data_IF_605416381263
#
_entry.id   IF_605416381263
#
_cell.length_a   1.000
_cell.length_b   1.000
_cell.length_c   1.000
_cell.angle_alpha   90.00
_cell.angle_beta   90.00
_cell.angle_gamma   90.00
#
_symmetry.space_group_name_H-M   'P 1'
#
loop_
_entity.id
_entity.type
_entity.pdbx_description
1 polymer ?
#
# COMPACT_ATOMS: atom_id res chain seq x y z
N UNK A 1 14.55 22.69 15.83
CA UNK A 1 15.37 22.57 14.75
C UNK A 1 16.29 21.82 15.07
N UNK A 2 16.92 20.78 16.19
CA UNK A 2 17.64 19.32 16.14
C UNK A 2 16.51 18.06 15.22
N UNK A 3 15.89 18.22 15.89
CA UNK A 3 14.66 16.84 15.71
C UNK A 3 14.11 17.09 14.36
N UNK A 4 14.02 18.22 13.31
CA UNK A 4 13.50 18.54 12.29
C UNK A 4 14.70 17.77 11.07
N UNK A 5 16.27 18.33 11.65
CA UNK A 5 17.37 17.71 10.72
C UNK A 5 17.38 16.16 11.07
N UNK A 6 16.88 16.09 11.92
CA UNK A 6 17.15 13.68 11.93
C UNK A 6 16.13 13.39 11.28
N UNK A 7 14.34 13.78 11.63
CA UNK A 7 13.67 13.96 10.27
C UNK A 7 13.69 13.85 8.44
N UNK A 8 14.31 14.64 8.24
CA UNK A 8 15.03 15.15 6.80
C UNK A 8 15.83 14.03 6.83
N UNK A 9 17.06 13.61 7.48
CA UNK A 9 18.04 13.01 7.26
C UNK A 9 17.03 11.27 7.12
N UNK A 10 16.18 10.69 7.49
CA UNK A 10 15.52 9.95 7.18
C UNK A 10 14.21 9.77 6.04
N UNK A 11 14.21 11.06 5.30
CA UNK A 11 13.21 10.53 4.18
C UNK A 11 13.69 9.80 2.93
N UNK A 12 14.76 10.12 2.62
CA UNK A 12 15.15 9.19 1.51
C UNK A 12 15.03 8.01 2.02
N UNK A 13 15.47 7.21 3.26
CA UNK A 13 15.19 5.66 3.22
C UNK A 13 13.48 5.25 3.51
N UNK A 14 12.59 6.10 4.13
CA UNK A 14 10.92 6.48 3.85
C UNK A 14 10.81 6.28 2.49
N UNK A 15 11.69 7.34 1.58
CA UNK A 15 11.09 7.11 -0.25
C UNK A 15 11.52 5.45 -0.23
N UNK A 16 12.35 4.98 -0.20
CA UNK A 16 13.29 3.87 -0.87
C UNK A 16 12.30 2.23 -0.40
N UNK A 17 11.47 2.93 0.99
CA UNK A 17 10.90 1.73 1.67
C UNK A 17 9.43 1.69 0.85
N UNK A 18 9.02 3.09 0.53
CA UNK A 18 7.62 3.22 -0.21
C UNK A 18 7.63 3.03 -1.82
N UNK A 19 9.20 2.50 -2.72
CA UNK A 19 9.30 2.29 -3.52
C UNK A 19 9.05 0.69 -3.52
N UNK A 20 9.85 0.15 -2.64
CA UNK A 20 9.41 -1.85 -2.26
C UNK A 20 8.03 -1.91 -2.38
N UNK A 21 7.54 -0.92 -1.35
CA UNK A 21 5.98 -1.15 -0.96
C UNK A 21 5.31 -1.30 -2.12
N UNK A 22 5.49 -0.36 -3.18
CA UNK A 22 4.33 0.04 -3.92
C UNK A 22 4.93 -0.90 -5.54
N UNK A 23 6.03 -0.77 -5.78
CA UNK A 23 6.70 -1.93 -6.45
C UNK A 23 5.80 -3.22 -6.18
N UNK A 24 6.49 -3.85 -5.25
CA UNK A 24 5.83 -5.20 -4.66
C UNK A 24 4.43 -4.99 -4.46
N UNK A 25 3.55 -4.47 -4.10
CA UNK A 25 1.97 -4.51 -3.92
C UNK A 25 1.47 -4.77 -5.42
N UNK A 26 2.00 -3.17 -6.44
CA UNK A 26 1.28 -3.45 -7.73
C UNK A 26 1.95 -4.65 -8.67
N UNK A 27 3.01 -5.09 -8.55
CA UNK A 27 3.62 -6.10 -9.23
C UNK A 27 2.64 -7.21 -9.35
N UNK A 28 2.73 -7.97 -7.63
CA UNK A 28 1.37 -8.74 -7.80
C UNK A 28 -0.03 -8.54 -7.93
N UNK A 29 -0.01 -7.67 -7.82
CA UNK A 29 -1.88 -7.20 -8.27
C UNK A 29 -2.34 -7.75 -9.56
N UNK A 30 -1.41 -6.99 -10.67
CA UNK A 30 -1.07 -6.45 -12.30
C UNK A 30 -0.90 -7.81 -12.75
N UNK A 31 0.49 -8.95 -12.17
CA UNK A 31 0.19 -9.81 -12.48
C UNK A 31 -0.55 -10.92 -12.60
N UNK A 32 -1.34 -10.89 -11.90
CA UNK A 32 -2.79 -11.93 -11.78
C UNK A 32 -3.54 -11.61 -12.69
N UNK A 33 -3.59 -10.70 -13.42
CA UNK A 33 -4.27 -10.71 -14.45
C UNK A 33 -3.41 -9.89 -15.43
N UNK A 34 -2.28 -10.92 -15.58
CA UNK A 34 -1.44 -10.66 -16.87
C UNK A 34 -0.15 -9.54 -17.50
N UNK A 35 -0.50 -8.35 -16.55
CA UNK A 35 0.12 -6.76 -16.91
C UNK A 35 1.32 -7.31 -15.98
N UNK A 36 2.26 -6.66 -16.96
CA UNK A 36 3.71 -6.28 -15.84
C UNK A 36 3.77 -4.79 -16.17
N UNK A 37 3.28 -4.38 -14.46
CA UNK A 37 2.75 -3.44 -14.17
C UNK A 37 4.10 -2.32 -14.46
N UNK A 38 5.30 -2.44 -13.76
CA UNK A 38 6.47 -2.23 -14.10
C UNK A 38 6.72 -1.25 -15.49
N UNK A 39 6.46 -1.75 -16.40
CA UNK A 39 6.50 -1.37 -18.15
C UNK A 39 6.00 -0.36 -18.11
N UNK A 40 4.69 0.13 -17.72
CA UNK A 40 4.27 0.96 -17.57
C UNK A 40 3.98 2.01 -16.98
N UNK A 41 4.08 1.94 -15.76
CA UNK A 41 4.59 2.29 -14.40
C UNK A 41 5.92 4.11 -14.26
N UNK A 42 5.47 5.07 -13.75
CA UNK A 42 6.73 5.71 -13.29
C UNK A 42 7.46 5.61 -11.92
N UNK A 43 8.45 5.84 -11.52
CA UNK A 43 8.67 6.34 -9.87
C UNK A 43 7.87 6.70 -9.42
N UNK A 44 7.45 7.72 -9.75
CA UNK A 44 6.05 8.73 -8.87
C UNK A 44 5.03 7.87 -9.06
N UNK A 45 4.71 6.94 -9.89
CA UNK A 45 3.05 6.08 -9.95
C UNK A 45 3.35 4.93 -8.66
N UNK A 46 4.73 4.45 -8.78
CA UNK A 46 4.79 3.77 -7.98
C UNK A 46 5.23 4.41 -6.39
N UNK A 47 5.48 5.07 -6.13
CA UNK A 47 5.87 5.97 -4.53
C UNK A 47 3.72 6.12 -4.27
N UNK A 48 3.47 6.61 -5.20
CA UNK A 48 1.89 7.01 -4.63
C UNK A 48 1.21 6.13 -4.23
N UNK A 49 1.32 4.89 -5.06
CA UNK A 49 0.40 3.88 -5.00
C UNK A 49 -0.11 3.09 -3.55
N UNK A 50 1.01 2.93 -2.90
CA UNK A 50 0.71 2.43 -1.49
C UNK A 50 0.15 3.35 -0.85
N UNK A 51 0.34 4.79 -1.21
CA UNK A 51 -0.88 5.88 -0.28
C UNK A 51 -2.11 5.76 -1.04
N UNK A 52 -2.07 5.49 -2.15
CA UNK A 52 -3.73 5.60 -2.93
C UNK A 52 -4.42 4.33 -2.17
N UNK A 53 -3.42 2.82 -1.97
CA UNK A 53 -4.51 1.69 -1.77
C UNK A 53 -4.87 1.99 -0.08
N UNK A 54 -3.88 3.12 0.74
CA UNK A 54 -4.09 3.27 2.28
C UNK A 54 -5.65 3.61 2.35
N UNK A 55 -5.97 4.57 1.52
CA UNK A 55 -6.92 5.74 1.01
C UNK A 55 -8.22 5.10 0.40
N UNK A 56 -7.90 4.12 -0.38
CA UNK A 56 -9.04 3.39 -0.91
C UNK A 56 -10.40 3.56 -0.18
N UNK A 57 -9.85 2.75 0.92
CA UNK A 57 -11.29 2.72 1.78
C UNK A 57 -10.72 3.60 3.80
N UNK A 58 -11.76 3.61 3.47
CA UNK A 58 -11.84 4.20 5.40
C UNK A 58 -11.89 3.35 6.23
N UNK A 59 -11.61 2.33 6.12
CA UNK A 59 -11.76 0.98 7.35
C UNK A 59 -10.05 0.92 6.92
N UNK A 60 -9.71 0.68 6.22
CA UNK A 60 -8.19 0.10 5.59
C UNK A 60 -7.08 1.48 5.94
N UNK A 61 -7.68 2.83 5.84
CA UNK A 61 -7.04 3.80 6.28
C UNK A 61 -6.65 4.18 7.73
N UNK A 62 -8.33 3.79 8.62
CA UNK A 62 -8.43 3.55 9.86
C UNK A 62 -7.38 2.55 10.34
N UNK A 63 -7.35 1.34 9.70
CA UNK A 63 -6.44 -0.17 10.64
C UNK A 63 -4.96 0.46 10.40
N UNK A 64 -4.87 1.31 9.11
CA UNK A 64 -3.26 1.31 9.33
C UNK A 64 -3.20 2.57 10.48
N UNK A 65 -3.61 3.61 10.25
CA UNK A 65 -3.48 4.97 11.77
C UNK A 65 -3.44 3.94 12.73
N UNK A 66 -4.49 3.33 13.19
CA UNK A 66 -4.55 2.93 14.45
C UNK A 66 -3.04 2.27 14.55
N UNK A 67 -2.28 1.40 13.90
CA UNK A 67 -1.18 0.80 13.83
C UNK A 67 0.10 1.34 14.03
N UNK A 68 0.10 2.74 13.72
CA UNK A 68 1.23 3.57 13.29
C UNK A 68 0.85 3.78 14.88
N UNK A 69 -0.24 4.40 15.84
CA UNK A 69 -0.34 4.76 17.08
C UNK A 69 0.32 3.57 18.10
N UNK A 70 -0.35 2.41 17.67
CA UNK A 70 0.18 1.75 18.32
C UNK A 70 2.07 1.35 18.36
N UNK A 71 2.15 1.46 17.30
CA UNK A 71 4.29 1.13 17.30
C UNK A 71 4.53 2.25 17.62
N UNK A 72 4.11 3.37 17.56
CA UNK A 72 4.16 4.66 18.60
C UNK A 72 4.66 4.40 20.05
N UNK A 73 3.33 3.77 20.32
CA UNK A 73 3.88 3.52 21.54
C UNK A 73 4.41 1.99 22.70
N UNK A 74 4.55 1.40 21.35
CA UNK A 74 5.23 0.13 22.04
C UNK A 74 6.54 -0.14 22.52
N UNK A 75 7.41 0.87 22.35
CA UNK A 75 8.75 0.67 23.10
C UNK A 75 8.74 0.95 23.98
N UNK A 76 7.62 2.09 24.86
CA UNK A 76 7.11 2.68 26.18
C UNK A 76 6.58 1.19 26.79
N UNK A 77 5.65 0.46 26.15
CA UNK A 77 5.02 -0.61 26.49
C UNK A 77 6.04 -1.70 26.94
N UNK A 78 6.62 -2.14 26.20
CA UNK A 78 7.75 -2.97 26.02
C UNK A 78 8.97 -3.00 27.29
N UNK A 79 9.23 -1.46 27.76
CA UNK A 79 10.13 -1.02 28.85
C UNK A 79 9.39 -1.14 29.92
N UNK A 80 8.19 -0.85 29.68
CA UNK A 80 7.20 -1.02 31.26
C UNK A 80 7.49 -2.28 31.60
N UNK A 81 6.92 -3.43 30.93
CA UNK A 81 6.63 -4.68 31.02
C UNK A 81 8.01 -5.73 31.20
N UNK A 82 9.13 -4.98 30.63
CA UNK A 82 10.36 -5.89 30.77
C UNK A 82 10.61 -6.99 31.27
N UNK A 83 9.83 -7.04 32.61
CA UNK A 83 10.36 -7.96 33.45
C UNK A 83 9.82 -9.36 32.85
N UNK A 84 9.19 -9.50 31.72
CA UNK A 84 8.38 -10.75 31.29
C UNK A 84 8.72 -11.41 30.05
N UNK A 85 9.49 -12.49 30.50
CA UNK A 85 10.19 -13.34 29.65
C UNK A 85 9.97 -13.59 28.20
N UNK A 86 8.80 -13.26 27.89
CA UNK A 86 8.32 -13.41 26.53
C UNK A 86 9.04 -12.18 25.81
N UNK A 87 9.04 -10.95 26.26
CA UNK A 87 8.98 -9.74 25.73
C UNK A 87 10.47 -9.55 25.15
N UNK A 88 11.21 -10.28 26.20
CA UNK A 88 12.75 -10.43 25.49
C UNK A 88 13.02 -11.11 24.19
N UNK A 89 11.95 -12.50 24.38
CA UNK A 89 12.16 -13.42 23.23
C UNK A 89 11.39 -12.81 21.85
N UNK A 90 10.08 -11.71 22.01
CA UNK A 90 9.73 -11.07 20.70
C UNK A 90 10.14 -9.60 20.23
N UNK A 91 10.97 -9.39 21.25
CA UNK A 91 11.93 -7.93 20.90
C UNK A 91 12.62 -8.32 19.61
N UNK A 92 13.23 -9.62 20.01
CA UNK A 92 14.31 -10.27 18.50
C UNK A 92 15.45 -8.97 19.09
N UNK A 93 15.94 -8.86 20.07
CA UNK A 93 17.07 -8.12 20.94
C UNK A 93 17.88 -9.20 21.07
N UNK A 94 19.14 -9.19 20.32
CA UNK A 94 20.61 -10.11 20.05
C UNK A 94 21.31 -9.78 21.48
N UNK A 95 21.02 -9.07 22.19
CA UNK A 95 21.77 -8.97 23.49
C UNK A 95 21.29 -9.82 24.72
N UNK A 96 22.23 -10.48 25.55
CA UNK A 96 21.62 -10.81 26.71
C UNK A 96 20.59 -10.13 27.67
N UNK A 97 19.87 -11.07 28.34
CA UNK A 97 19.30 -10.48 29.50
C UNK A 97 20.04 -9.86 30.76
N UNK A 98 21.53 -10.36 30.65
CA UNK A 98 22.31 -9.87 31.62
C UNK A 98 22.62 -8.05 30.89
N UNK A 99 23.01 -8.42 29.64
CA UNK A 99 23.68 -7.22 29.09
C UNK A 99 22.59 -5.99 28.75
N UNK A 100 21.10 -6.46 28.97
CA UNK A 100 20.07 -5.74 28.54
C UNK A 100 19.63 -4.81 30.28
N UNK A 101 20.14 -5.76 31.23
CA UNK A 101 20.09 -5.42 32.63
C UNK A 101 21.03 -3.99 33.00
N UNK A 102 22.29 -4.15 32.29
CA UNK A 102 22.71 -3.53 32.95
C UNK A 102 23.08 -2.11 32.08
N UNK A 103 21.92 -1.93 30.97
CA UNK A 103 21.81 -0.32 30.24
C UNK A 103 20.99 0.81 31.07
N UNK A 104 21.24 1.63 30.63
CA UNK A 104 20.56 2.66 31.26
C UNK A 104 18.90 2.76 30.64
N UNK A 105 17.62 3.23 31.13
CA UNK A 105 16.53 3.10 30.68
C UNK A 105 16.49 3.55 29.35
N UNK A 106 17.18 4.96 28.91
CA UNK A 106 17.25 5.37 27.43
C UNK A 106 18.04 4.48 26.27
N UNK A 107 19.16 3.68 26.62
CA UNK A 107 19.53 2.77 25.95
C UNK A 107 18.36 1.55 25.72
N UNK A 108 17.86 1.47 27.11
CA UNK A 108 16.71 -0.26 26.68
C UNK A 108 15.56 0.66 25.20
N UNK A 109 15.39 1.56 25.76
CA UNK A 109 14.29 2.59 25.17
C UNK A 109 14.39 3.14 23.55
N UNK A 110 15.63 2.92 22.87
CA UNK A 110 16.37 2.93 21.55
C UNK A 110 16.22 1.41 21.52
N UNK A 111 16.84 0.85 22.14
CA UNK A 111 16.57 -1.01 21.44
C UNK A 111 14.86 -1.29 20.91
N UNK A 112 14.49 -1.33 22.10
CA UNK A 112 12.77 -1.42 21.87
C UNK A 112 12.11 -0.29 20.87
N UNK A 113 12.78 0.61 20.58
CA UNK A 113 12.24 1.55 19.37
C UNK A 113 12.75 1.04 18.26
N UNK A 114 14.08 0.56 18.38
CA UNK A 114 14.54 -0.23 16.59
C UNK A 114 13.68 -1.52 17.03
N UNK A 115 13.88 -2.27 17.09
CA UNK A 115 12.70 -3.22 17.14
C UNK A 115 11.27 -3.40 17.14
N UNK A 116 10.94 -2.13 17.42
CA UNK A 116 9.46 -1.83 17.27
C UNK A 116 9.22 -1.38 15.48
N UNK A 117 10.49 -0.46 15.31
CA UNK A 117 10.51 0.17 13.29
C UNK A 117 10.77 -1.28 12.78
N UNK A 118 11.62 -1.94 13.02
CA UNK A 118 11.60 -3.26 12.33
C UNK A 118 10.44 -4.38 12.13
N UNK A 119 9.67 -4.60 13.06
CA UNK A 119 8.36 -5.03 13.10
C UNK A 119 7.27 -4.43 12.62
N UNK A 120 7.55 -3.19 12.75
CA UNK A 120 6.34 -2.16 11.82
C UNK A 120 6.49 -2.51 10.53
N UNK A 121 7.88 -2.09 10.16
CA UNK A 121 8.04 -2.17 8.17
C UNK A 121 8.03 -3.59 8.21
N UNK A 122 8.27 -4.83 8.66
CA UNK A 122 8.14 -6.30 8.71
C UNK A 122 6.31 -6.30 8.48
N UNK A 123 5.65 -5.72 9.09
CA UNK A 123 4.33 -6.09 9.05
C UNK A 123 3.56 -5.25 7.76
N UNK A 124 4.25 -4.40 8.27
CA UNK A 124 3.75 -3.29 6.33
C UNK A 124 3.75 -3.92 5.21
N UNK A 125 5.10 -4.54 5.12
CA UNK A 125 5.58 -5.47 4.31
C UNK A 125 4.42 -6.45 3.53
N UNK A 126 4.31 -7.40 4.89
CA UNK A 126 3.51 -8.37 4.83
C UNK A 126 1.96 -8.10 4.30
N UNK A 127 1.75 -6.96 5.52
CA UNK A 127 0.28 -6.41 4.58
C UNK A 127 -0.09 -5.97 3.51
N UNK A 128 0.66 -4.99 2.76
CA UNK A 128 0.87 -4.75 1.47
C UNK A 128 1.43 -5.72 0.46
N UNK A 129 1.81 -6.56 0.88
CA UNK A 129 1.85 -8.14 -0.10
C UNK A 129 0.24 -8.55 0.02
N UNK A 130 0.00 -8.95 1.06
CA UNK A 130 -1.33 -9.36 1.59
C UNK A 130 -2.56 -9.07 0.48
N UNK A 131 -2.88 -7.83 0.38
CA UNK A 131 -3.47 -6.55 0.17
C UNK A 131 -3.47 -6.91 -1.40
N UNK A 132 -1.91 -6.97 -2.11
CA UNK A 132 -2.06 -7.31 -3.32
C UNK A 132 -2.22 -8.50 -4.11
N UNK A 133 -2.14 -9.28 -3.26
CA UNK A 133 -2.70 -10.94 -3.36
C UNK A 133 -4.59 -11.30 -3.73
N UNK A 134 -4.82 -10.72 -2.15
CA UNK A 134 -6.57 -10.42 -2.29
C UNK A 134 -6.93 -9.62 -3.37
N UNK A 135 -6.55 -8.37 -3.37
CA UNK A 135 -7.65 -7.79 -4.51
C UNK A 135 -7.25 -7.85 -6.07
N UNK A 136 -5.81 -8.66 -6.10
CA UNK A 136 -5.72 -9.08 -7.52
C UNK A 136 -6.29 -10.54 -7.58
N UNK A 137 -6.59 -11.16 -6.96
CA UNK A 137 -7.89 -12.42 -6.76
C UNK A 137 -8.85 -11.97 -7.15
N UNK A 138 -9.75 -11.40 -6.04
CA UNK A 138 -10.78 -10.92 -6.21
C UNK A 138 -11.26 -10.31 -7.90
N UNK A 139 -10.54 -9.18 -7.82
CA UNK A 139 -10.63 -8.70 -9.73
C UNK A 139 -10.46 -9.76 -10.49
N UNK A 140 -9.55 -10.87 -10.73
CA UNK A 140 -9.33 -11.96 -11.14
C UNK A 140 -10.72 -12.94 -11.18
N UNK A 141 -11.11 -13.34 -10.14
CA UNK A 141 -12.33 -13.89 -9.91
C UNK A 141 -13.57 -13.16 -10.74
N UNK A 142 -13.95 -11.76 -10.33
CA UNK A 142 -14.84 -10.93 -10.84
C UNK A 142 -14.46 -10.85 -12.14
N UNK A 143 -13.82 -10.54 -13.18
CA UNK A 143 -13.47 -11.30 -14.45
C UNK A 143 -13.89 -12.24 -14.96
N UNK A 144 -13.36 -13.48 -14.37
CA UNK A 144 -13.89 -14.86 -14.70
C UNK A 144 -15.31 -15.14 -14.86
N UNK A 145 -16.00 -14.19 -13.43
CA UNK A 145 -17.31 -14.94 -13.42
C UNK A 145 -18.50 -13.98 -13.64
N UNK A 146 -18.05 -12.59 -15.07
CA UNK A 146 -19.02 -11.52 -15.54
C UNK A 146 -19.59 -11.01 -14.24
N UNK A 147 -18.78 -10.87 -13.30
CA UNK A 147 -19.61 -9.99 -12.07
C UNK A 147 -18.62 -8.13 -12.13
N UNK A 148 -18.10 -7.90 -13.12
CA UNK A 148 -17.45 -6.78 -13.42
C UNK A 148 -18.68 -5.31 -13.32
N UNK A 149 -18.64 -5.01 -12.95
CA UNK A 149 -19.22 -3.18 -12.70
C UNK A 149 -18.90 -2.19 -13.60
N UNK A 150 -19.76 -1.96 -14.80
CA UNK A 150 -19.31 -0.82 -16.02
C UNK A 150 -19.74 0.50 -15.62
N UNK A 151 -19.43 0.83 -14.57
CA UNK A 151 -19.78 1.70 -13.83
C UNK A 151 -19.10 3.46 -14.52
N UNK A 152 -18.92 3.15 -15.82
CA UNK A 152 -17.49 4.48 -16.41
C UNK A 152 -18.29 4.31 -17.55
N UNK A 153 -17.90 5.71 -18.07
CA UNK A 153 -17.75 5.84 -19.69
C UNK A 153 -16.24 6.64 -20.05
N UNK A 154 -15.97 6.01 -20.91
CA UNK A 154 -14.58 6.56 -21.43
C UNK A 154 -14.74 6.65 -22.96
N UNK A 155 -14.45 8.70 -23.23
CA UNK A 155 -14.90 9.08 -24.24
C UNK A 155 -13.68 9.77 -24.86
N UNK A 156 -13.23 8.64 -26.09
CA UNK A 156 -12.20 8.78 -26.56
C UNK A 156 -12.08 10.40 -27.46
N UNK A 157 -10.41 11.09 -27.97
CA UNK A 157 -10.36 12.29 -28.77
C UNK A 157 -11.00 12.10 -29.88
N UNK A 158 -11.75 11.06 -30.38
CA UNK A 158 -12.23 10.47 -31.84
C UNK A 158 -13.72 10.97 -31.73
N UNK A 159 -14.54 10.85 -30.89
CA UNK A 159 -15.84 11.30 -30.18
C UNK A 159 -16.49 9.66 -29.87
N UNK A 160 -15.64 8.98 -30.16
CA UNK A 160 -15.96 7.52 -29.79
C UNK A 160 -15.74 7.14 -28.87
N UNK A 161 -17.35 6.23 -28.43
CA UNK A 161 -16.95 6.10 -26.48
C UNK A 161 -17.80 4.81 -25.76
N UNK A 162 -17.45 4.38 -24.68
CA UNK A 162 -17.70 2.98 -24.49
C UNK A 162 -18.06 2.75 -23.00
N UNK A 163 -18.78 2.17 -22.59
CA UNK A 163 -19.04 1.61 -21.29
C UNK A 163 -17.40 0.93 -20.79
N UNK A 164 -17.24 0.91 -19.32
CA UNK A 164 -15.62 0.59 -18.85
C UNK A 164 -16.02 0.24 -18.12
N UNK A 165 -15.06 -0.74 -17.64
CA UNK A 165 -14.68 -1.29 -15.68
C UNK A 165 -12.96 -0.59 -15.51
N UNK A 166 -12.92 0.30 -14.78
CA UNK A 166 -11.38 0.54 -15.06
C UNK A 166 -11.24 0.24 -13.86
N UNK A 167 -9.66 -0.88 -13.84
CA UNK A 167 -8.96 -1.84 -13.15
C UNK A 167 -7.85 -0.77 -12.69
N UNK A 168 -7.36 0.24 -13.14
CA UNK A 168 -6.53 1.38 -12.61
C UNK A 168 -5.86 2.46 -13.37
N UNK A 169 -5.37 3.21 -13.07
CA UNK A 169 -4.80 4.45 -13.67
C UNK A 169 -3.43 4.83 -13.21
N UNK A 170 -2.25 5.22 -13.97
CA UNK A 170 -1.27 5.97 -13.07
C UNK A 170 -1.28 6.88 -14.49
N UNK A 171 -0.12 7.97 -14.19
CA UNK A 171 0.14 9.19 -14.54
C UNK A 171 0.08 8.99 -16.29
N UNK A 172 0.40 8.15 -17.15
CA UNK A 172 0.51 7.76 -18.31
C UNK A 172 -0.29 6.47 -19.09
N UNK A 173 -1.26 6.07 -18.44
CA UNK A 173 -2.03 4.85 -18.73
C UNK A 173 -3.39 4.96 -18.27
N UNK A 174 -4.12 4.70 -18.93
CA UNK A 174 -5.69 3.63 -17.97
C UNK A 174 -5.11 2.29 -18.36
N UNK A 175 -5.63 1.45 -17.22
CA UNK A 175 -5.93 -0.08 -17.42
C UNK A 175 -7.46 -0.47 -17.50
N UNK A 176 -8.28 -0.83 -18.37
CA UNK A 176 -9.86 -1.19 -18.64
C UNK A 176 -10.16 -1.96 -19.19
N UNK A 177 -11.28 -2.49 -19.54
CA UNK A 177 -12.04 -3.82 -19.50
C UNK A 177 -13.28 -3.22 -20.43
N UNK A 178 -13.48 -2.86 -22.37
CA UNK A 178 -15.30 -2.78 -22.32
C UNK A 178 -16.01 -3.62 -21.72
N UNK A 179 -17.64 -2.81 -21.96
CA UNK A 179 -18.41 -3.90 -21.70
C UNK A 179 -18.62 -5.25 -22.54
N UNK A 180 -18.99 -6.19 -22.37
CA UNK A 180 -18.67 -7.29 -23.56
C UNK A 180 -17.42 -7.96 -23.74
N UNK A 181 -16.72 -7.20 -23.53
CA UNK A 181 -14.87 -7.93 -24.03
C UNK A 181 -14.11 -8.22 -22.97
N UNK A 182 -13.41 -9.41 -22.53
CA UNK A 182 -12.89 -10.12 -21.90
C UNK A 182 -10.95 -9.75 -21.82
N UNK A 183 -10.85 -8.74 -23.24
CA UNK A 183 -9.56 -8.20 -23.24
C UNK A 183 -9.36 -7.12 -22.29
N UNK A 184 -8.03 -6.87 -21.76
CA UNK A 184 -7.54 -5.63 -21.22
C UNK A 184 -7.40 -5.02 -21.92
N UNK A 185 -7.12 -3.58 -22.13
CA UNK A 185 -6.93 -2.27 -22.79
C UNK A 185 -5.97 -2.15 -21.75
N UNK A 186 -4.75 -0.95 -22.59
CA UNK A 186 -4.01 0.00 -22.18
C UNK A 186 -3.98 0.91 -22.90
N UNK A 187 -4.37 1.82 -22.51
CA UNK A 187 -4.98 3.11 -23.76
C UNK A 187 -3.63 4.61 -22.71
N UNK A 188 -2.90 4.89 -23.67
CA UNK A 188 -2.54 6.44 -23.00
C UNK A 188 -3.36 7.68 -22.38
N UNK A 189 -3.17 8.11 -21.58
CA UNK A 189 -3.91 9.06 -20.89
C UNK A 189 -4.41 10.22 -22.07
N UNK A 190 -3.20 10.60 -22.89
CA UNK A 190 -2.99 11.41 -23.78
C UNK A 190 -4.40 11.27 -25.02
N UNK A 191 -4.81 10.32 -25.54
CA UNK A 191 -6.17 9.83 -26.37
C UNK A 191 -7.83 9.81 -25.55
N UNK A 192 -7.92 10.27 -24.04
CA UNK A 192 -8.76 9.89 -23.45
C UNK A 192 -9.40 11.13 -23.38
N UNK A 193 -10.26 11.81 -23.82
CA UNK A 193 -10.93 13.14 -24.12
C UNK A 193 -11.71 13.22 -22.39
N UNK A 194 -12.04 12.17 -21.93
CA UNK A 194 -12.74 12.21 -20.56
C UNK A 194 -13.12 10.99 -20.16
N UNK A 195 -13.51 10.73 -18.73
CA UNK A 195 -13.87 9.60 -18.25
C UNK A 195 -14.92 10.50 -17.13
N UNK A 196 -16.21 9.42 -17.43
CA UNK A 196 -17.62 10.21 -17.30
C UNK A 196 -17.82 8.73 -15.66
N UNK A 197 -17.71 9.15 -15.10
CA UNK A 197 -19.01 8.14 -13.82
C UNK A 197 -20.29 8.17 -13.74
N UNK A 198 -20.72 7.25 -14.89
CA UNK A 198 -21.75 6.84 -15.47
C UNK A 198 -23.13 6.20 -14.39
N UNK A 199 -22.40 5.77 -12.94
CA UNK A 199 -23.22 5.19 -12.17
C UNK A 199 -22.85 5.45 -10.69
N UNK A 200 -23.23 6.26 -10.22
CA UNK A 200 -22.45 7.15 -8.58
C UNK A 200 -23.25 6.18 -7.34
N UNK A 201 -22.87 5.11 -7.08
CA UNK A 201 -23.71 4.21 -5.57
C UNK A 201 -23.50 5.44 -4.94
N UNK A 202 -23.41 6.38 -4.07
CA UNK A 202 -23.43 7.64 -3.55
C UNK A 202 -24.55 8.36 -3.42
N UNK A 203 -24.80 8.75 -5.21
CA UNK A 203 -25.47 9.74 -5.46
C UNK A 203 -26.87 9.34 -6.15
N UNK A 204 -26.90 7.74 -6.85
CA UNK A 204 -28.05 6.90 -7.45
C UNK A 204 -28.41 6.36 -6.15
N UNK A 205 -29.96 6.86 -5.77
CA UNK A 205 -30.67 6.08 -5.16
C UNK A 205 -31.59 4.99 -5.91
#
# INVERSE_FOLDING_TARGET
MKNIDKVQNLLPLGYLFLIILGITKDSIFYYQIGINIIKYSSIMDILISPIAAVTSHPVFFITILLLFIFYYNLPKILLKNEDKKWIHKFSGITKTDTELKQLSEEEKLNCYTTASIKSLSTFLISLFLGYGIADGKFLSEHIKSHKLHYNYKLNYSDEKSENVYIIGSNTAYYFYMSEGNSAIKIAPVGSIKNLELIKNRMLDK
#
